data_IF_850262649947
#
_entry.id   IF_850262649947
#
_cell.length_a   1.000
_cell.length_b   1.000
_cell.length_c   1.000
_cell.angle_alpha   90.00
_cell.angle_beta   90.00
_cell.angle_gamma   90.00
#
_symmetry.space_group_name_H-M   'P 1'
#
loop_
_entity.id
_entity.type
_entity.pdbx_description
1 polymer ?
#
# COMPACT_ATOMS: atom_id res chain seq x y z
N UNK A 1 -52.56 -49.15 -14.78
CA UNK A 1 -53.72 -48.78 -13.45
C UNK A 1 -53.38 -47.79 -12.34
N UNK A 2 -53.68 -46.93 -12.38
CA UNK A 2 -55.36 -46.27 -11.44
C UNK A 2 -54.76 -46.26 -10.14
N UNK A 3 -54.76 -45.16 -9.42
CA UNK A 3 -55.93 -43.81 -9.22
C UNK A 3 -55.81 -43.30 -7.72
N UNK A 4 -55.76 -41.78 -7.97
CA UNK A 4 -56.03 -40.82 -7.31
C UNK A 4 -56.81 -41.16 -5.67
N UNK A 5 -56.80 -40.69 -4.69
CA UNK A 5 -57.42 -39.17 -4.68
C UNK A 5 -56.97 -38.58 -3.26
N UNK A 6 -57.40 -37.76 -3.24
CA UNK A 6 -58.28 -36.59 -2.38
C UNK A 6 -58.09 -36.62 -1.08
N UNK A 7 -58.19 -35.73 0.14
CA UNK A 7 -58.55 -34.32 0.21
C UNK A 7 -58.66 -33.36 1.55
N UNK A 8 -58.35 -32.53 1.89
CA UNK A 8 -58.89 -31.64 2.82
C UNK A 8 -58.71 -32.15 4.17
N UNK A 9 -58.56 -30.86 4.90
CA UNK A 9 -59.11 -29.06 5.38
C UNK A 9 -58.48 -28.62 6.73
N UNK A 10 -58.55 -27.84 6.32
CA UNK A 10 -59.25 -26.85 7.33
C UNK A 10 -59.10 -26.59 8.87
N UNK A 11 -58.49 -26.19 9.85
CA UNK A 11 -58.51 -24.96 11.18
C UNK A 11 -57.43 -23.75 11.43
N UNK A 12 -57.92 -22.88 11.98
CA UNK A 12 -57.54 -21.82 12.15
C UNK A 12 -57.58 -21.36 13.36
N UNK A 13 -57.05 -20.43 13.57
CA UNK A 13 -56.85 -19.76 15.10
C UNK A 13 -55.39 -19.80 16.11
N UNK A 14 -55.07 -19.20 16.39
CA UNK A 14 -55.17 -17.92 17.10
C UNK A 14 -54.45 -16.98 18.31
N UNK A 15 -54.04 -16.12 18.01
CA UNK A 15 -53.60 -16.01 19.22
C UNK A 15 -51.93 -15.42 19.95
N UNK A 16 -50.97 -14.56 19.88
CA UNK A 16 -50.70 -13.42 20.79
C UNK A 16 -50.02 -13.95 21.49
N UNK A 17 -48.54 -12.86 21.62
CA UNK A 17 -48.31 -12.39 22.90
C UNK A 17 -47.65 -13.06 23.93
N UNK A 18 -45.99 -12.80 23.22
CA UNK A 18 -45.44 -11.59 24.17
C UNK A 18 -44.17 -11.06 24.49
N UNK A 19 -43.69 -9.80 24.50
CA UNK A 19 -42.66 -8.86 24.38
C UNK A 19 -41.92 -9.16 25.23
N UNK A 20 -40.72 -9.49 25.37
CA UNK A 20 -39.85 -9.35 26.40
C UNK A 20 -38.47 -8.50 25.88
N UNK A 21 -38.52 -6.98 25.94
CA UNK A 21 -37.17 -6.44 25.79
C UNK A 21 -36.24 -6.80 26.19
N UNK A 22 -34.96 -6.72 25.58
CA UNK A 22 -33.43 -6.87 26.43
C UNK A 22 -32.81 -5.86 25.61
N UNK A 23 -32.48 -5.52 26.51
CA UNK A 23 -31.81 -4.07 26.44
C UNK A 23 -30.27 -4.34 25.44
N UNK A 24 -30.03 -3.40 24.94
CA UNK A 24 -28.65 -3.11 23.87
C UNK A 24 -28.56 -1.82 24.69
N UNK A 25 -26.83 -1.82 25.01
CA UNK A 25 -26.62 -0.28 25.30
C UNK A 25 -26.16 0.37 24.30
N UNK A 26 -26.87 1.71 23.55
CA UNK A 26 -26.11 2.56 23.05
C UNK A 26 -24.84 3.15 23.07
N UNK A 27 -23.85 3.14 22.35
CA UNK A 27 -22.83 3.59 22.19
C UNK A 27 -23.01 5.17 21.31
N UNK A 28 -22.75 6.27 22.20
CA UNK A 28 -23.11 7.48 21.38
C UNK A 28 -22.21 8.11 20.46
N UNK A 29 -22.92 8.30 19.44
CA UNK A 29 -21.71 9.29 18.17
C UNK A 29 -21.55 10.46 18.75
N UNK A 30 -20.32 10.83 19.20
CA UNK A 30 -19.84 12.07 19.38
C UNK A 30 -20.05 12.42 18.01
N UNK A 31 -19.96 13.59 17.82
CA UNK A 31 -20.28 15.15 16.89
C UNK A 31 -19.32 15.10 15.89
N UNK A 32 -19.72 14.86 15.01
CA UNK A 32 -19.47 15.30 13.07
C UNK A 32 -19.34 17.19 13.79
N UNK A 33 -17.87 17.60 13.73
CA UNK A 33 -17.98 19.37 13.47
C UNK A 33 -17.67 19.44 12.12
N UNK A 34 -19.13 20.14 11.12
CA UNK A 34 -19.01 21.13 10.33
C UNK A 34 -17.89 21.77 9.93
N UNK A 35 -17.28 21.76 9.25
CA UNK A 35 -16.07 22.70 8.57
C UNK A 35 -17.02 23.64 7.52
N UNK A 36 -17.43 25.04 8.09
CA UNK A 36 -17.91 25.59 7.06
C UNK A 36 -17.13 26.53 6.26
N UNK A 37 -17.09 26.31 4.90
CA UNK A 37 -16.18 27.49 4.05
C UNK A 37 -15.86 28.60 4.40
N UNK A 38 -14.68 29.29 4.79
CA UNK A 38 -14.78 30.91 5.04
C UNK A 38 -14.56 31.66 3.54
N UNK A 39 -15.42 32.39 2.85
CA UNK A 39 -15.33 32.43 1.95
C UNK A 39 -14.18 33.98 2.26
N UNK A 40 -13.04 34.38 1.61
CA UNK A 40 -12.17 35.01 1.80
C UNK A 40 -12.74 36.15 0.24
N UNK A 41 -13.04 37.44 1.27
CA UNK A 41 -13.42 38.70 -0.10
C UNK A 41 -11.70 39.15 -0.81
N UNK A 42 -11.76 39.50 -1.83
CA UNK A 42 -10.43 40.31 -2.98
C UNK A 42 -10.35 41.20 -2.63
N UNK A 43 -9.07 41.34 -1.91
CA UNK A 43 -8.81 42.61 -1.69
C UNK A 43 -7.85 42.97 -3.20
N UNK A 44 -8.52 44.17 -3.92
CA UNK A 44 -7.93 44.54 -5.04
C UNK A 44 -6.87 45.42 -4.65
N UNK A 45 -5.92 45.36 -5.15
CA UNK A 45 -4.25 46.10 -5.32
C UNK A 45 -4.19 46.35 -6.69
N UNK A 46 -4.13 47.81 -7.48
CA UNK A 46 -3.54 48.86 -7.89
C UNK A 46 -2.64 47.99 -8.73
N UNK A 47 -2.25 48.05 -9.99
CA UNK A 47 -1.10 47.82 -11.19
C UNK A 47 0.38 48.54 -10.73
N UNK A 48 1.40 47.71 -10.50
CA UNK A 48 2.71 48.37 -10.76
C UNK A 48 3.34 47.02 -11.57
N UNK A 49 3.91 47.52 -12.78
CA UNK A 49 4.54 46.81 -13.79
C UNK A 49 5.93 46.13 -13.71
N UNK A 50 6.11 44.62 -14.03
CA UNK A 50 7.51 44.71 -14.29
C UNK A 50 7.66 42.81 -13.74
N UNK A 51 7.78 41.84 -14.45
CA UNK A 51 8.38 40.87 -14.22
C UNK A 51 7.97 39.53 -13.30
N UNK A 52 7.41 38.47 -14.34
CA UNK A 52 6.61 37.40 -13.75
C UNK A 52 8.45 36.55 -13.47
N UNK A 53 8.19 36.19 -12.62
CA UNK A 53 8.84 35.32 -11.54
C UNK A 53 7.91 34.25 -11.35
N UNK A 54 8.12 33.10 -11.94
CA UNK A 54 7.60 31.78 -11.69
C UNK A 54 7.73 31.13 -10.41
N UNK A 55 7.26 31.40 -9.24
CA UNK A 55 7.45 31.38 -7.71
C UNK A 55 7.45 29.77 -7.73
N UNK A 56 8.02 29.34 -7.24
CA UNK A 56 8.19 27.23 -7.19
C UNK A 56 7.58 27.43 -6.13
N UNK A 57 6.44 26.79 -6.03
CA UNK A 57 6.08 26.18 -4.51
C UNK A 57 6.78 25.84 -3.25
N UNK A 58 6.70 26.78 -2.31
CA UNK A 58 7.36 26.85 -1.24
C UNK A 58 6.69 25.52 -0.36
N UNK A 59 8.03 24.27 -0.29
CA UNK A 59 7.79 23.15 0.41
C UNK A 59 7.55 24.34 2.11
N UNK A 60 6.26 23.55 2.38
CA UNK A 60 5.67 24.18 4.22
C UNK A 60 7.08 24.30 4.62
N UNK A 61 7.44 25.72 5.44
CA UNK A 61 8.63 26.06 6.36
C UNK A 61 8.58 25.29 7.43
N UNK A 62 9.30 24.83 7.62
CA UNK A 62 9.79 23.93 9.12
C UNK A 62 8.72 24.35 10.36
N UNK A 63 8.37 23.60 10.74
CA UNK A 63 7.59 23.86 12.42
C UNK A 63 8.47 23.49 13.02
N UNK A 64 8.42 24.27 14.15
CA UNK A 64 9.12 24.80 15.58
C UNK A 64 10.24 23.68 15.56
N UNK A 65 11.57 24.09 15.23
CA UNK A 65 13.06 22.92 16.05
C UNK A 65 12.57 22.33 16.94
N UNK A 66 12.56 20.81 17.02
CA UNK A 66 12.72 20.24 18.31
C UNK A 66 13.72 21.08 19.54
N UNK A 67 12.83 21.13 20.65
CA UNK A 67 14.19 21.55 21.36
C UNK A 67 14.85 20.64 21.78
N UNK A 68 16.35 20.39 22.73
CA UNK A 68 17.10 19.47 23.70
C UNK A 68 16.53 19.09 24.45
N UNK A 69 16.26 17.89 24.80
CA UNK A 69 15.59 17.77 25.99
C UNK A 69 17.24 17.00 26.96
N UNK A 70 17.00 17.69 28.29
CA UNK A 70 17.79 17.70 29.20
C UNK A 70 17.70 16.55 30.18
N UNK A 71 18.79 15.28 29.91
CA UNK A 71 18.37 14.39 30.57
C UNK A 71 20.16 13.70 30.26
N UNK A 72 20.85 13.05 31.60
CA UNK A 72 22.12 12.96 31.91
C UNK A 72 22.63 11.37 31.29
N UNK A 73 22.24 10.71 29.72
CA UNK A 73 22.41 9.55 29.69
C UNK A 73 22.60 10.00 27.90
N UNK A 74 23.75 10.19 27.39
CA UNK A 74 23.77 9.65 25.65
C UNK A 74 22.49 8.81 25.51
N UNK A 75 21.91 9.88 24.48
CA UNK A 75 20.64 9.40 23.96
C UNK A 75 21.18 8.74 22.48
N UNK A 76 20.68 7.36 21.83
CA UNK A 76 20.64 6.94 21.03
C UNK A 76 19.53 6.34 19.65
N UNK A 77 20.02 6.96 18.54
CA UNK A 77 19.18 6.02 17.57
C UNK A 77 19.72 4.92 17.07
N UNK A 78 18.99 3.97 17.26
CA UNK A 78 19.40 2.39 16.35
C UNK A 78 18.58 2.91 14.56
N UNK A 79 19.06 2.62 14.11
CA UNK A 79 18.82 3.01 12.45
C UNK A 79 18.81 1.64 11.58
N UNK A 80 17.64 1.09 11.56
CA UNK A 80 17.46 -0.02 11.02
C UNK A 80 17.81 -0.49 9.59
N UNK A 81 18.37 -1.19 8.84
CA UNK A 81 18.65 -1.28 7.46
C UNK A 81 18.67 -2.83 7.56
N UNK A 82 17.89 -3.23 6.07
CA UNK A 82 17.62 -2.45 5.23
C UNK A 82 16.04 -1.17 5.25
N UNK A 83 16.09 0.06 4.68
CA UNK A 83 15.13 0.76 4.67
C UNK A 83 15.12 1.46 3.08
N UNK A 84 13.83 2.35 3.38
CA UNK A 84 14.27 3.09 2.17
C UNK A 84 13.85 2.39 0.84
N UNK A 85 13.80 2.48 -0.56
CA UNK A 85 13.59 2.68 -1.72
C UNK A 85 14.03 1.05 -2.10
N UNK A 86 13.14 0.04 -2.47
CA UNK A 86 13.34 -1.36 -2.47
C UNK A 86 13.49 -1.00 -4.37
N UNK A 87 13.71 -2.55 -4.77
CA UNK A 87 14.07 -2.20 -6.40
C UNK A 87 12.61 -2.48 -7.35
N UNK A 88 11.27 -2.37 -7.06
CA UNK A 88 10.33 -2.49 -7.47
C UNK A 88 9.96 -0.71 -7.51
N UNK A 89 9.72 -0.56 -6.11
CA UNK A 89 9.24 1.10 -6.03
C UNK A 89 10.71 1.84 -7.18
N UNK A 90 12.04 1.84 -7.23
CA UNK A 90 13.20 2.75 -7.91
C UNK A 90 12.71 2.38 -9.14
N UNK A 91 12.32 1.11 -9.41
CA UNK A 91 12.04 1.16 -11.16
C UNK A 91 10.95 1.90 -11.42
N UNK A 92 10.30 2.30 -10.40
CA UNK A 92 8.83 2.39 -10.96
C UNK A 92 8.11 3.68 -10.87
N UNK A 93 9.52 4.67 -9.88
CA UNK A 93 10.06 5.87 -9.77
C UNK A 93 10.69 6.68 -11.29
N UNK A 94 11.82 5.31 -11.46
CA UNK A 94 12.46 5.65 -12.35
C UNK A 94 11.84 5.55 -13.75
N UNK A 95 11.06 5.01 -13.73
CA UNK A 95 9.79 5.01 -15.49
C UNK A 95 8.92 6.12 -15.32
N UNK A 96 8.39 6.68 -14.78
CA UNK A 96 7.90 8.23 -14.65
C UNK A 96 8.73 9.34 -15.03
N UNK A 97 9.98 8.80 -14.74
CA UNK A 97 10.93 10.09 -14.68
C UNK A 97 11.30 9.34 -16.01
N UNK A 98 11.67 8.74 -16.86
CA UNK A 98 12.26 8.18 -18.10
C UNK A 98 10.77 8.28 -18.76
N UNK A 99 10.17 8.16 -18.50
CA UNK A 99 8.68 8.56 -19.82
C UNK A 99 9.02 10.43 -19.75
N UNK A 100 8.80 11.34 -18.52
CA UNK A 100 8.47 12.33 -18.46
C UNK A 100 10.24 12.68 -19.58
N UNK A 101 11.22 12.57 -19.61
CA UNK A 101 12.28 12.72 -20.66
C UNK A 101 11.77 12.20 -21.70
N UNK A 102 11.24 11.76 -22.51
CA UNK A 102 11.13 10.68 -23.47
C UNK A 102 10.13 11.66 -23.98
N UNK A 103 9.18 11.45 -23.50
CA UNK A 103 7.37 12.01 -24.00
C UNK A 103 7.16 13.85 -23.82
N UNK A 104 7.67 14.51 -22.72
CA UNK A 104 7.65 15.52 -22.21
C UNK A 104 6.74 15.72 -21.13
N UNK A 105 6.13 16.22 -20.88
CA UNK A 105 4.89 16.68 -19.74
C UNK A 105 3.53 17.11 -20.64
N UNK A 106 2.59 16.73 -20.68
CA UNK A 106 2.15 15.76 -19.18
C UNK A 106 2.30 14.11 -19.66
N UNK A 107 2.74 13.57 -18.51
CA UNK A 107 2.55 12.20 -18.24
C UNK A 107 1.78 11.74 -17.35
N UNK A 108 0.62 11.26 -17.32
CA UNK A 108 -0.37 10.79 -16.89
C UNK A 108 -0.31 9.31 -15.60
N UNK A 109 -0.51 9.40 -14.35
CA UNK A 109 -0.27 7.98 -14.00
C UNK A 109 -1.46 7.67 -13.24
N UNK A 110 -2.00 6.20 -12.97
CA UNK A 110 -3.24 5.90 -12.36
C UNK A 110 -2.73 5.65 -11.42
N UNK A 111 -3.34 5.98 -10.56
CA UNK A 111 -3.41 6.36 -8.78
C UNK A 111 -1.98 6.59 -8.56
N UNK A 112 -1.81 6.79 -7.19
CA UNK A 112 -0.11 7.19 -7.16
C UNK A 112 1.05 5.97 -7.91
N UNK A 113 2.31 6.34 -7.95
CA UNK A 113 3.28 5.79 -8.70
C UNK A 113 3.53 4.60 -7.99
N UNK A 114 3.72 4.80 -6.44
CA UNK A 114 3.93 4.25 -5.05
C UNK A 114 3.75 4.91 -4.40
N UNK A 115 3.32 4.47 -3.08
CA UNK A 115 2.67 5.08 -1.87
C UNK A 115 3.32 6.05 -0.72
N UNK A 116 4.06 7.41 -1.46
CA UNK A 116 4.20 8.34 -1.01
C UNK A 116 4.23 9.67 -1.43
N UNK A 117 3.80 10.10 -0.45
CA UNK A 117 2.98 11.76 -1.07
C UNK A 117 4.17 12.58 -1.35
N UNK A 118 5.46 12.37 -0.99
CA UNK A 118 6.54 13.55 -1.15
C UNK A 118 6.96 12.93 -2.75
N UNK A 119 6.79 11.94 -3.28
CA UNK A 119 7.35 11.39 -4.56
C UNK A 119 6.12 11.51 -5.52
N UNK A 120 5.10 11.65 -4.85
CA UNK A 120 3.64 12.28 -5.95
C UNK A 120 4.22 13.78 -5.63
N UNK A 121 4.02 14.24 -4.71
CA UNK A 121 4.54 15.73 -5.33
C UNK A 121 5.58 16.58 -6.01
N UNK A 122 6.74 15.82 -5.83
CA UNK A 122 7.95 15.58 -6.55
C UNK A 122 7.54 15.99 -8.15
N UNK A 123 6.93 14.42 -8.62
CA UNK A 123 6.68 14.05 -9.38
C UNK A 123 5.09 15.37 -10.52
N UNK A 124 4.50 15.22 -9.58
CA UNK A 124 3.18 16.45 -10.14
C UNK A 124 4.52 18.18 -10.50
N UNK A 125 5.23 18.39 -9.27
CA UNK A 125 5.79 19.57 -9.91
C UNK A 125 6.66 19.43 -11.21
N UNK A 126 6.93 18.30 -11.42
CA UNK A 126 7.70 18.14 -13.03
C UNK A 126 6.32 17.65 -13.98
N UNK A 127 5.66 17.72 -13.81
CA UNK A 127 4.19 17.49 -14.81
C UNK A 127 3.54 16.56 -15.19
N UNK A 128 3.67 15.48 -13.96
CA UNK A 128 2.70 13.96 -14.10
C UNK A 128 1.48 14.42 -13.77
N UNK A 129 0.36 14.21 -14.03
CA UNK A 129 -0.67 13.95 -13.98
C UNK A 129 -1.16 12.74 -12.98
N UNK A 130 -1.59 12.59 -12.09
CA UNK A 130 -2.08 11.84 -11.05
C UNK A 130 -3.70 11.27 -11.36
N UNK A 131 -3.90 10.35 -11.99
CA UNK A 131 -5.85 10.14 -11.71
C UNK A 131 -6.15 8.95 -11.63
N UNK A 132 -7.43 9.14 -11.02
CA UNK A 132 -7.95 7.70 -10.38
C UNK A 132 -8.25 6.20 -11.42
N UNK A 133 -8.70 6.77 -12.31
CA UNK A 133 -9.81 6.11 -13.32
C UNK A 133 -8.35 6.87 -15.04
N UNK A 134 -8.62 5.57 -15.85
CA UNK A 134 -8.46 5.29 -17.26
C UNK A 134 -8.87 6.52 -17.75
N UNK A 135 -10.25 6.66 -17.09
CA UNK A 135 -11.26 7.08 -17.90
C UNK A 135 -11.27 8.81 -18.10
N UNK A 136 -10.18 9.22 -17.03
CA UNK A 136 -9.89 10.64 -16.66
C UNK A 136 -8.43 11.22 -17.72
N UNK A 137 -7.85 10.01 -18.40
CA UNK A 137 -7.13 10.72 -19.23
C UNK A 137 -7.32 10.68 -20.70
N UNK A 138 -6.89 11.91 -21.36
CA UNK A 138 -7.12 11.69 -22.32
C UNK A 138 -6.90 10.95 -23.59
N UNK A 139 -7.74 10.71 -24.47
CA UNK A 139 -7.14 10.03 -25.53
C UNK A 139 -5.67 10.36 -26.31
N UNK A 140 -4.92 9.07 -26.70
CA UNK A 140 -4.09 9.29 -27.37
C UNK A 140 -2.45 9.61 -26.52
N UNK A 141 -2.88 9.91 -25.05
CA UNK A 141 -1.70 10.25 -23.74
C UNK A 141 -0.89 8.88 -23.76
N UNK A 142 0.04 9.51 -22.77
CA UNK A 142 0.70 8.66 -22.33
C UNK A 142 0.44 8.47 -20.78
N UNK A 143 0.46 7.11 -20.60
CA UNK A 143 -0.09 6.60 -18.78
C UNK A 143 1.15 5.72 -18.51
N UNK A 144 1.37 6.19 -17.06
CA UNK A 144 2.06 5.07 -16.28
C UNK A 144 1.44 3.90 -15.55
N UNK A 145 1.07 2.81 -15.39
CA UNK A 145 0.38 1.65 -14.49
C UNK A 145 1.52 2.22 -13.18
N UNK A 146 0.91 1.93 -12.04
CA UNK A 146 2.04 2.12 -10.84
C UNK A 146 2.48 1.44 -10.45
N UNK A 147 3.36 0.81 -9.52
CA UNK A 147 4.25 -0.54 -8.87
C UNK A 147 3.67 -1.55 -8.17
N UNK A 148 1.79 -1.30 -8.19
CA UNK A 148 1.26 -2.30 -7.21
C UNK A 148 0.30 -2.86 -8.51
N UNK A 149 0.46 -2.95 -9.69
CA UNK A 149 -0.29 -3.44 -10.83
C UNK A 149 -1.64 -3.33 -11.42
N UNK A 150 -2.36 -3.66 -11.98
CA UNK A 150 -3.11 -3.53 -12.96
C UNK A 150 -4.29 -4.73 -13.09
N UNK A 151 -5.37 -4.38 -13.12
CA UNK A 151 -6.31 -5.74 -13.97
C UNK A 151 -6.08 -5.69 -15.09
N UNK A 152 -6.53 -6.84 -15.71
CA UNK A 152 -6.46 -6.85 -17.50
C UNK A 152 -7.73 -6.24 -17.76
N UNK A 153 -8.65 -5.62 -17.41
CA UNK A 153 -9.51 -4.90 -17.52
C UNK A 153 -9.09 -3.28 -17.85
N UNK A 154 -8.65 -2.99 -16.53
CA UNK A 154 -7.91 -1.24 -16.80
C UNK A 154 -6.44 -1.12 -17.98
N UNK A 155 -5.95 -2.33 -18.27
CA UNK A 155 -4.76 -2.19 -19.67
C UNK A 155 -6.27 -2.28 -21.03
N UNK A 156 -6.86 -3.14 -20.58
CA UNK A 156 -8.31 -2.91 -22.10
C UNK A 156 -8.90 -1.80 -22.27
N UNK A 157 -9.37 -0.98 -20.96
CA UNK A 157 -9.90 0.26 -21.35
C UNK A 157 -8.58 1.33 -21.85
N UNK A 158 -7.10 1.56 -21.94
CA UNK A 158 -6.28 2.12 -21.57
C UNK A 158 -6.13 1.54 -23.37
N UNK A 159 -6.23 0.58 -23.56
CA UNK A 159 -5.86 0.15 -25.22
C UNK A 159 -6.81 0.82 -25.86
N UNK A 160 -8.56 0.72 -25.40
CA UNK A 160 -9.70 1.50 -26.01
C UNK A 160 -9.45 2.50 -26.62
N UNK A 161 -9.15 3.20 -25.27
CA UNK A 161 -8.50 4.94 -25.58
C UNK A 161 -7.02 4.71 -25.96
N UNK A 162 -6.81 4.32 -27.51
CA UNK A 162 -5.27 4.20 -27.69
C UNK A 162 -4.30 4.96 -27.07
N UNK A 163 -4.27 5.11 -25.15
CA UNK A 163 -3.30 5.44 -24.87
C UNK A 163 -1.81 5.23 -24.53
N UNK A 164 -0.75 5.56 -25.15
CA UNK A 164 0.35 4.60 -24.77
C UNK A 164 1.01 4.16 -23.45
N UNK A 165 0.52 3.59 -22.71
CA UNK A 165 0.35 2.76 -21.41
C UNK A 165 1.94 2.29 -21.02
N UNK A 166 2.33 2.65 -20.15
CA UNK A 166 4.25 1.88 -19.53
C UNK A 166 3.40 1.29 -18.24
N UNK A 167 3.56 0.12 -18.45
CA UNK A 167 3.75 -0.96 -17.37
C UNK A 167 5.12 -0.54 -16.23
N UNK A 168 4.64 -0.33 -15.30
CA UNK A 168 5.81 -0.23 -14.41
C UNK A 168 5.45 -0.93 -13.00
N UNK A 169 4.59 -2.03 -13.13
CA UNK A 169 4.07 -3.11 -12.04
C UNK A 169 5.35 -3.33 -11.67
N UNK A 170 5.74 -3.74 -10.30
CA UNK A 170 6.90 -4.44 -9.63
C UNK A 170 7.18 -5.85 -10.41
N UNK A 171 7.92 -6.55 -10.99
CA UNK A 171 8.05 -8.14 -11.30
C UNK A 171 7.35 -8.57 -10.38
N UNK A 172 7.70 -8.54 -8.67
CA UNK A 172 7.33 -9.25 -7.83
C UNK A 172 5.33 -9.85 -7.30
N UNK A 173 5.05 -8.37 -8.16
CA UNK A 173 3.51 -8.63 -8.22
C UNK A 173 3.18 -8.80 -9.48
N UNK A 174 3.89 -8.86 -10.31
CA UNK A 174 3.25 -9.41 -11.92
C UNK A 174 3.17 -11.19 -11.41
N UNK A 175 4.41 -11.52 -10.47
CA UNK A 175 4.53 -13.25 -10.32
C UNK A 175 3.52 -13.21 -9.64
N UNK A 176 2.86 -12.89 -8.65
CA UNK A 176 1.55 -12.61 -8.09
C UNK A 176 0.15 -13.04 -8.96
N UNK A 177 0.18 -11.80 -9.71
CA UNK A 177 -0.55 -12.38 -10.90
C UNK A 177 -0.65 -13.15 -12.05
N UNK A 178 0.52 -14.02 -12.30
CA UNK A 178 0.92 -14.89 -12.82
C UNK A 178 0.14 -16.49 -12.26
N UNK A 179 0.41 -16.05 -10.78
CA UNK A 179 0.03 -17.38 -10.14
C UNK A 179 -1.46 -17.51 -10.12
N UNK A 180 -2.00 -16.20 -10.25
CA UNK A 180 -3.55 -16.27 -10.16
C UNK A 180 -3.84 -16.77 -11.57
N UNK A 181 -3.87 -16.40 -12.55
CA UNK A 181 -4.09 -16.42 -13.58
C UNK A 181 -3.47 -18.17 -13.80
N UNK A 182 -2.59 -18.74 -13.22
CA UNK A 182 -2.07 -20.20 -13.71
C UNK A 182 -2.81 -20.89 -12.58
N UNK A 183 -3.03 -20.95 -11.63
CA UNK A 183 -4.12 -21.57 -10.81
C UNK A 183 -5.82 -21.45 -10.96
N UNK A 184 -6.07 -20.32 -11.88
CA UNK A 184 -7.49 -20.19 -12.02
C UNK A 184 -7.48 -20.99 -13.62
N UNK A 185 -6.59 -21.30 -14.38
CA UNK A 185 -6.90 -22.18 -15.06
C UNK A 185 -6.37 -23.39 -15.16
N UNK A 186 -5.97 -23.96 -13.57
CA UNK A 186 -6.28 -25.30 -13.63
C UNK A 186 -7.15 -25.70 -12.50
N UNK A 187 -8.86 -24.64 -12.43
CA UNK A 187 -9.56 -25.14 -11.41
C UNK A 187 -9.18 -25.11 -9.83
N UNK A 188 -8.43 -24.17 -9.85
CA UNK A 188 -7.67 -24.10 -8.08
C UNK A 188 -9.23 -22.31 -7.76
N UNK A 189 -9.58 -22.81 -6.56
CA UNK A 189 -10.09 -21.62 -6.61
C UNK A 189 -9.16 -20.61 -5.13
N UNK A 190 -8.55 -19.15 -5.23
CA UNK A 190 -7.64 -18.81 -4.68
C UNK A 190 -8.05 -17.64 -3.26
N UNK A 191 -7.72 -18.32 -2.17
CA UNK A 191 -7.66 -17.30 -1.17
C UNK A 191 -6.69 -16.60 -1.43
N UNK A 192 -7.01 -15.20 -1.45
CA UNK A 192 -6.15 -14.29 -1.46
C UNK A 192 -5.79 -13.03 -0.37
N UNK A 193 -5.23 -13.29 0.66
CA UNK A 193 -4.64 -13.05 2.19
C UNK A 193 -4.59 -11.71 1.25
N UNK A 194 -5.05 -10.15 1.74
CA UNK A 194 -4.82 -8.94 1.90
C UNK A 194 -5.83 -7.77 2.02
N UNK A 195 -5.52 -6.42 2.08
CA UNK A 195 -6.36 -5.60 2.39
C UNK A 195 -7.39 -5.48 1.09
N UNK A 196 -8.78 -5.34 1.58
CA UNK A 196 -9.77 -4.62 1.00
C UNK A 196 -9.46 -3.42 0.16
N UNK A 197 -9.83 -2.73 -0.86
CA UNK A 197 -9.66 -1.22 -1.23
C UNK A 197 -8.12 -1.33 -1.71
N UNK A 198 -7.05 -2.35 -1.66
CA UNK A 198 -5.91 -1.75 -2.02
C UNK A 198 -5.40 -2.17 -3.34
N UNK A 199 -4.64 -1.17 -3.78
CA UNK A 199 -4.67 -1.46 -5.79
C UNK A 199 -4.28 -2.85 -5.75
N UNK A 200 -2.97 -3.21 -4.93
CA UNK A 200 -2.49 -4.92 -5.20
C UNK A 200 -3.36 -5.74 -5.28
N UNK A 201 -4.34 -5.43 -4.39
CA UNK A 201 -5.90 -6.36 -4.48
C UNK A 201 -6.27 -6.65 -5.09
N UNK A 202 -6.64 -5.31 -6.03
CA UNK A 202 -7.94 -4.81 -6.73
C UNK A 202 -7.17 -5.47 -8.27
N UNK A 203 -5.77 -5.36 -8.40
CA UNK A 203 -5.17 -5.73 -9.71
C UNK A 203 -5.38 -7.23 -9.67
N UNK A 204 -4.52 -7.92 -8.55
CA UNK A 204 -4.42 -9.47 -8.88
C UNK A 204 -5.99 -10.25 -8.69
N UNK A 205 -6.66 -10.23 -8.13
CA UNK A 205 -8.21 -10.37 -8.38
C UNK A 205 -8.92 -10.21 -9.49
N UNK A 206 -8.43 -9.40 -10.08
CA UNK A 206 -8.79 -8.80 -11.56
C UNK A 206 -8.75 -9.67 -12.77
N UNK A 207 -7.01 -10.81 -12.11
CA UNK A 207 -6.47 -11.52 -12.91
C UNK A 207 -7.28 -13.01 -12.71
N UNK A 208 -8.04 -13.05 -11.72
CA UNK A 208 -8.75 -14.00 -11.89
C UNK A 208 -10.15 -13.85 -10.62
N UNK A 209 -11.06 -12.82 -11.34
CA UNK A 209 -12.35 -12.40 -10.68
C UNK A 209 -12.91 -13.43 -10.15
N UNK A 210 -13.56 -14.75 -10.75
CA UNK A 210 -14.37 -15.39 -10.69
C UNK A 210 -13.93 -16.49 -9.96
N UNK A 211 -12.29 -16.94 -9.37
CA UNK A 211 -11.69 -17.93 -8.81
C UNK A 211 -11.57 -17.24 -7.76
N UNK A 212 -11.31 -16.08 -7.16
CA UNK A 212 -10.86 -15.49 -6.18
C UNK A 212 -11.43 -14.99 -4.70
N UNK A 213 -11.19 -15.60 -3.96
CA UNK A 213 -12.01 -14.68 -2.84
C UNK A 213 -11.02 -13.77 -1.74
N UNK A 214 -11.17 -13.27 -1.27
CA UNK A 214 -10.35 -12.03 -0.49
C UNK A 214 -10.39 -12.70 1.13
N UNK A 215 -9.44 -12.71 1.78
CA UNK A 215 -9.10 -12.74 3.35
C UNK A 215 -8.45 -11.73 3.88
N UNK A 216 -9.38 -10.74 4.39
CA UNK A 216 -8.55 -9.46 4.68
C UNK A 216 -7.55 -10.14 6.09
N UNK A 217 -8.33 -10.75 6.67
CA UNK A 217 -7.18 -10.99 8.51
C UNK A 217 -7.57 -12.21 8.99
N UNK A 218 -6.86 -12.54 10.26
CA UNK A 218 -6.94 -14.16 10.85
C UNK A 218 -8.69 -14.13 11.02
N UNK A 219 -8.96 -13.16 11.52
CA UNK A 219 -10.67 -13.45 12.15
C UNK A 219 -11.48 -14.10 10.92
N UNK A 220 -11.14 -12.96 9.56
CA UNK A 220 -12.27 -13.65 8.83
C UNK A 220 -11.91 -15.05 7.89
N UNK A 221 -10.93 -15.42 7.90
CA UNK A 221 -10.21 -16.56 7.66
C UNK A 221 -10.71 -17.72 8.41
N UNK A 222 -11.11 -16.99 9.40
CA UNK A 222 -11.85 -18.28 10.94
C UNK A 222 -13.38 -18.77 10.19
N UNK A 223 -13.86 -17.90 9.30
CA UNK A 223 -15.39 -17.99 8.92
C UNK A 223 -15.64 -18.17 7.68
N UNK A 224 -14.33 -17.40 6.76
CA UNK A 224 -14.78 -17.34 4.93
C UNK A 224 -15.58 -18.49 4.51
N UNK A 225 -16.51 -18.46 3.58
CA UNK A 225 -16.74 -19.83 3.06
C UNK A 225 -16.49 -19.82 1.47
N UNK A 226 -15.38 -20.37 1.28
CA UNK A 226 -15.10 -20.48 -0.59
C UNK A 226 -16.09 -21.39 -0.89
N UNK A 227 -16.14 -21.34 -2.44
CA UNK A 227 -17.26 -22.07 -3.27
C UNK A 227 -16.37 -24.16 -2.67
N UNK A 228 -17.19 -24.85 -2.70
CA UNK A 228 -16.90 -26.62 -2.53
C UNK A 228 -16.26 -26.53 -3.40
N UNK A 229 -14.75 -26.85 -3.37
CA UNK A 229 -13.66 -27.65 -3.76
C UNK A 229 -12.52 -27.95 -3.14
N UNK A 230 -12.10 -29.14 -3.61
CA UNK A 230 -11.09 -29.55 -3.08
C UNK A 230 -9.34 -28.85 -3.67
N UNK A 231 -9.77 -28.01 -4.40
CA UNK A 231 -8.59 -27.28 -4.94
C UNK A 231 -8.48 -26.17 -4.67
N UNK A 232 -7.94 -25.34 -3.79
CA UNK A 232 -7.60 -23.98 -2.80
C UNK A 232 -6.24 -24.32 -2.86
N UNK A 233 -5.78 -23.09 -2.49
CA UNK A 233 -4.38 -22.35 -2.92
C UNK A 233 -4.71 -21.35 -2.32
N UNK A 234 -3.53 -20.25 -1.48
CA UNK A 234 -3.63 -19.53 -1.07
C UNK A 234 -2.86 -18.33 -1.64
N UNK A 235 -2.69 -17.21 -1.86
CA UNK A 235 -2.01 -16.25 -2.35
C UNK A 235 -1.76 -15.39 -1.59
N UNK A 236 -0.47 -14.24 -1.89
CA UNK A 236 -1.11 -12.88 -0.70
C UNK A 236 -0.31 -11.23 -0.99
N UNK A 237 -0.94 -10.67 -1.09
CA UNK A 237 -0.01 -9.06 -1.03
C UNK A 237 0.82 -9.25 -1.03
N UNK A 238 1.71 -8.33 -1.83
CA UNK A 238 2.94 -8.47 -1.10
C UNK A 238 3.81 -7.55 -0.08
N UNK A 239 3.08 -7.17 0.75
CA UNK A 239 3.34 -5.88 1.65
C UNK A 239 2.92 -6.55 3.15
N UNK A 240 2.41 -7.67 3.19
CA UNK A 240 1.41 -7.39 4.56
C UNK A 240 2.79 -7.90 5.54
N UNK A 241 2.09 -8.63 7.09
CA UNK A 241 3.21 -8.54 7.82
C UNK A 241 3.58 -10.20 7.19
N UNK A 242 4.63 -10.61 7.60
CA UNK A 242 4.81 -12.37 7.69
C UNK A 242 4.19 -13.18 8.91
N UNK A 243 4.16 -12.38 9.96
CA UNK A 243 3.42 -13.41 10.94
C UNK A 243 1.44 -13.62 11.18
N UNK A 244 1.20 -12.22 10.57
CA UNK A 244 -0.12 -12.18 10.77
C UNK A 244 -0.57 -13.36 9.13
N UNK A 245 0.22 -12.86 8.00
CA UNK A 245 -0.41 -13.83 7.22
C UNK A 245 0.02 -15.29 7.34
N UNK A 246 0.81 -15.89 7.96
CA UNK A 246 0.97 -17.08 8.69
C UNK A 246 0.26 -17.65 9.39
N UNK A 247 -0.34 -16.75 10.91
CA UNK A 247 -1.51 -16.99 11.21
C UNK A 247 -2.91 -17.02 10.36
N UNK A 248 -2.85 -15.92 9.62
CA UNK A 248 -4.33 -16.23 8.48
C UNK A 248 -3.96 -17.46 7.75
N UNK A 249 -2.91 -18.39 7.00
CA UNK A 249 -2.87 -19.08 6.76
C UNK A 249 -2.99 -20.47 7.53
N UNK A 250 -2.45 -20.20 8.80
CA UNK A 250 -2.74 -21.63 10.20
C UNK A 250 -4.35 -21.78 10.10
N UNK A 251 -5.13 -20.56 10.20
CA UNK A 251 -6.45 -20.75 10.41
C UNK A 251 -7.30 -20.97 9.24
N UNK A 252 -6.70 -20.65 7.96
CA UNK A 252 -7.23 -21.13 6.61
C UNK A 252 -6.99 -23.02 6.54
N UNK A 253 -5.98 -23.50 7.25
CA UNK A 253 -5.74 -24.45 6.95
C UNK A 253 -6.49 -25.43 8.26
N UNK A 254 -7.19 -25.09 9.54
CA UNK A 254 -7.71 -25.80 9.96
C UNK A 254 -9.23 -25.77 9.40
N UNK A 255 -9.48 -25.40 8.78
CA UNK A 255 -10.72 -25.48 7.98
C UNK A 255 -10.53 -25.93 6.75
N UNK A 256 -9.61 -25.77 6.35
CA UNK A 256 -9.04 -26.60 4.33
C UNK A 256 -8.25 -27.40 4.37
N UNK A 257 -7.89 -28.78 4.92
CA UNK A 257 -6.54 -29.13 4.90
C UNK A 257 -6.03 -29.61 3.45
N UNK A 258 -6.94 -29.39 2.90
CA UNK A 258 -6.24 -29.45 1.56
C UNK A 258 -5.35 -28.68 0.65
N UNK A 259 -5.55 -26.99 1.43
CA UNK A 259 -5.01 -25.57 1.19
C UNK A 259 -3.26 -26.29 0.66
N UNK A 260 -3.79 -25.66 -0.17
CA UNK A 260 -2.12 -25.11 -0.82
C UNK A 260 -1.27 -24.45 -0.93
N UNK A 261 0.29 -24.57 -0.76
CA UNK A 261 1.43 -23.31 -0.81
C UNK A 261 1.14 -23.12 -2.09
N UNK A 262 1.79 -21.59 -1.76
CA UNK A 262 1.88 -20.95 -3.62
C UNK A 262 3.53 -21.46 -3.83
N UNK A 263 4.02 -21.55 -5.09
CA UNK A 263 5.40 -22.09 -5.12
C UNK A 263 7.20 -21.68 -4.46
N UNK A 264 6.45 -20.20 -4.20
CA UNK A 264 6.95 -19.54 -3.98
C UNK A 264 6.83 -18.80 -3.19
N UNK A 265 7.31 -17.31 -1.41
CA UNK A 265 6.63 -16.56 -0.99
C UNK A 265 6.60 -15.71 -1.86
N UNK A 266 5.35 -15.31 -1.74
CA UNK A 266 4.40 -14.20 -1.92
C UNK A 266 4.78 -12.77 -1.47
N UNK A 267 4.82 -12.75 -0.36
CA UNK A 267 5.59 -11.55 0.77
C UNK A 267 6.69 -11.14 0.21
N UNK A 268 6.75 -10.21 -0.70
CA UNK A 268 8.32 -9.44 -1.14
C UNK A 268 9.62 -9.62 -0.09
N UNK A 269 10.83 -10.12 -1.00
CA UNK A 269 11.98 -9.72 0.00
C UNK A 269 12.12 -8.45 0.52
N UNK A 270 11.46 -7.26 0.11
CA UNK A 270 12.08 -6.33 1.11
C UNK A 270 11.09 -5.79 1.61
N UNK A 271 9.56 -6.31 1.59
CA UNK A 271 8.81 -6.56 2.95
C UNK A 271 9.41 -7.15 3.79
N UNK A 272 10.05 -8.62 4.25
CA UNK A 272 10.56 -9.11 4.83
C UNK A 272 11.56 -8.56 5.52
N UNK A 273 12.31 -8.21 4.78
CA UNK A 273 13.76 -7.91 5.29
C UNK A 273 13.54 -6.27 5.96
N UNK A 274 12.83 -5.61 5.65
CA UNK A 274 12.48 -4.70 6.74
C UNK A 274 11.93 -5.03 7.95
N UNK A 275 11.12 -6.00 8.23
CA UNK A 275 10.19 -6.51 9.27
C UNK A 275 11.51 -7.46 10.01
N UNK A 276 12.36 -7.98 9.56
CA UNK A 276 13.70 -8.08 10.07
C UNK A 276 14.49 -7.22 10.82
N UNK A 277 14.67 -5.83 10.15
CA UNK A 277 15.39 -5.20 10.56
C UNK A 277 14.50 -4.48 11.94
N UNK A 278 13.52 -4.14 11.73
CA UNK A 278 12.83 -3.63 13.04
C UNK A 278 12.38 -4.83 14.19
N UNK A 279 12.22 -6.31 13.59
CA UNK A 279 11.76 -7.17 14.84
C UNK A 279 13.22 -7.17 15.45
N UNK A 280 14.52 -6.55 14.80
CA UNK A 280 16.06 -7.15 15.63
C UNK A 280 16.26 -5.66 16.36
N UNK A 281 15.91 -4.71 16.37
CA UNK A 281 16.18 -3.24 16.94
C UNK A 281 14.48 -2.54 18.18
N UNK A 282 13.12 -3.00 17.78
CA UNK A 282 12.35 -2.89 18.47
C UNK A 282 12.24 -3.37 19.93
N UNK A 283 12.70 -4.30 20.50
CA UNK A 283 13.16 -4.52 21.97
C UNK A 283 13.95 -3.81 22.48
N UNK A 284 14.51 -2.94 22.03
CA UNK A 284 15.67 -1.86 22.72
C UNK A 284 15.27 -0.65 22.62
N UNK A 285 14.11 -0.10 21.74
CA UNK A 285 13.74 0.80 21.77
C UNK A 285 12.34 1.14 22.90
N UNK A 286 12.29 2.86 23.11
CA UNK A 286 11.45 2.99 24.04
C UNK A 286 10.63 3.77 22.84
N UNK A 287 10.75 4.34 21.73
CA UNK A 287 10.11 4.75 20.89
C UNK A 287 10.70 4.34 19.40
N UNK A 288 9.96 3.82 18.26
CA UNK A 288 10.29 3.85 16.90
C UNK A 288 9.40 4.79 16.24
N UNK A 289 10.11 5.51 15.11
CA UNK A 289 9.38 6.40 14.53
C UNK A 289 9.97 5.46 13.27
N UNK A 290 8.78 5.30 11.96
CA UNK A 290 8.65 4.97 10.81
C UNK A 290 8.25 6.07 9.78
N UNK A 291 9.41 6.05 8.68
CA UNK A 291 9.55 6.98 8.00
C UNK A 291 8.09 6.36 6.79
N UNK A 292 7.28 7.46 6.60
CA UNK A 292 6.17 6.58 5.46
C UNK A 292 4.91 7.06 5.07
N UNK A 293 3.75 6.96 4.46
CA UNK A 293 2.72 7.15 4.23
C UNK A 293 1.52 6.50 4.82
N UNK A 294 0.46 7.31 5.05
CA UNK A 294 -0.49 6.15 6.07
C UNK A 294 -1.15 5.52 5.21
N UNK A 295 -1.03 5.74 3.23
CA UNK A 295 -2.02 4.53 2.87
C UNK A 295 -0.98 3.65 2.06
N UNK A 296 0.49 3.73 2.08
CA UNK A 296 1.88 2.59 2.56
C UNK A 296 1.65 1.25 3.46
N UNK A 297 0.86 0.10 2.73
CA UNK A 297 0.76 -1.20 3.56
C UNK A 297 2.07 -0.86 4.32
N UNK A 298 3.44 -1.86 3.24
CA UNK A 298 4.84 -2.03 4.25
C UNK A 298 4.86 -0.50 5.38
N UNK A 299 4.58 0.81 5.22
CA UNK A 299 4.99 1.59 5.95
C UNK A 299 3.83 1.04 7.63
N UNK A 300 2.52 1.10 7.48
CA UNK A 300 1.64 0.57 8.65
C UNK A 300 2.05 -0.56 9.14
N UNK A 301 2.69 -1.88 8.67
CA UNK A 301 3.39 -2.73 9.45
C UNK A 301 3.87 -2.82 9.90
N UNK A 302 5.09 -2.08 9.57
CA UNK A 302 6.19 -1.35 10.50
C UNK A 302 6.15 -0.83 11.80
N UNK A 303 5.02 -0.27 12.09
CA UNK A 303 4.45 0.44 13.17
C UNK A 303 4.19 -0.52 13.82
N UNK A 304 3.33 -1.51 13.62
CA UNK A 304 3.11 -2.81 13.93
C UNK A 304 3.49 -3.77 14.66
N UNK A 305 4.48 -4.28 13.68
CA UNK A 305 5.24 -4.79 14.43
C UNK A 305 6.63 -4.32 14.61
N UNK A 306 6.57 -3.28 15.15
CA UNK A 306 7.59 -2.41 16.23
C UNK A 306 7.18 -3.33 17.64
N UNK A 307 5.69 -2.83 17.77
CA UNK A 307 4.71 -2.81 18.92
C UNK A 307 5.02 -4.21 19.16
N UNK A 308 4.45 -5.36 18.37
CA UNK A 308 4.45 -6.47 18.57
C UNK A 308 5.85 -7.19 19.03
N UNK A 309 7.10 -6.79 19.04
CA UNK A 309 8.00 -6.89 19.07
C UNK A 309 8.98 -6.20 20.33
N UNK A 310 8.55 -5.33 21.04
CA UNK A 310 7.96 -5.14 22.39
C UNK A 310 8.92 -3.79 22.28
N UNK A 311 8.81 -2.49 21.10
CA UNK A 311 9.00 -1.55 20.98
C UNK A 311 7.86 -0.60 22.10
N UNK A 312 8.12 0.64 23.10
CA UNK A 312 7.17 0.74 24.30
C UNK A 312 6.09 1.86 23.45
N UNK A 313 6.41 2.31 22.18
CA UNK A 313 5.92 3.21 21.67
C UNK A 313 6.36 3.28 20.06
N UNK A 314 5.51 3.44 19.12
CA UNK A 314 5.91 3.93 17.29
C UNK A 314 4.47 4.55 16.91
N UNK A 315 5.34 5.10 16.19
CA UNK A 315 4.31 6.02 15.05
C UNK A 315 5.10 6.10 13.75
N UNK A 316 4.30 6.60 12.82
CA UNK A 316 4.54 7.09 11.39
C UNK A 316 4.31 8.10 11.25
N UNK A 317 5.51 8.52 10.61
CA UNK A 317 5.15 10.34 9.92
C UNK A 317 6.10 10.35 8.32
N UNK A 318 5.31 11.29 7.51
CA UNK A 318 5.56 11.80 6.35
C UNK A 318 6.37 12.34 6.29
N UNK A 319 6.97 13.01 7.43
CA UNK A 319 7.87 13.89 7.29
C UNK A 319 8.55 14.31 8.60
N UNK A 320 10.12 14.36 8.68
CA UNK A 320 10.56 14.93 10.10
C UNK A 320 9.66 16.48 10.98
N UNK A 321 9.12 17.38 10.49
CA UNK A 321 8.14 17.94 11.01
C UNK A 321 7.19 17.25 12.03
N UNK A 322 6.50 16.45 11.25
CA UNK A 322 5.33 15.52 12.43
C UNK A 322 5.79 14.93 13.47
N UNK A 323 7.46 14.95 13.95
CA UNK A 323 8.14 14.54 14.77
C UNK A 323 7.36 14.95 16.36
N UNK A 324 7.06 14.91 17.02
CA UNK A 324 6.26 15.28 18.36
C UNK A 324 6.79 15.67 19.64
N UNK A 325 7.61 16.91 20.17
CA UNK A 325 8.00 16.61 20.85
C UNK A 325 7.70 15.68 22.25
N UNK A 326 6.55 15.83 22.40
CA UNK A 326 5.49 14.61 23.53
C UNK A 326 5.84 13.36 23.49
N UNK A 327 7.00 12.92 22.55
CA UNK A 327 6.96 11.96 22.03
C UNK A 327 8.33 11.47 22.56
N UNK A 328 9.37 12.01 22.67
CA UNK A 328 10.77 12.35 23.01
C UNK A 328 10.70 12.46 24.68
N UNK A 329 9.86 12.91 25.78
CA UNK A 329 9.96 13.35 26.51
C UNK A 329 10.51 11.76 27.31
N UNK A 330 11.32 11.58 27.91
CA UNK A 330 12.09 10.27 28.48
C UNK A 330 12.22 9.39 27.73
N UNK A 331 12.86 9.28 26.34
CA UNK A 331 13.11 8.40 25.74
C UNK A 331 14.59 8.53 25.41
N UNK A 332 15.20 7.70 26.08
CA UNK A 332 16.57 7.42 25.65
C UNK A 332 17.15 6.77 24.44
N UNK A 333 16.51 5.34 23.65
CA UNK A 333 16.76 4.79 22.67
C UNK A 333 15.50 4.92 21.80
N UNK A 334 15.84 5.97 20.42
CA UNK A 334 14.46 5.85 19.09
C UNK A 334 15.40 4.72 18.25
N UNK A 335 14.24 3.90 17.60
CA UNK A 335 14.67 2.87 16.31
C UNK A 335 14.51 3.76 15.68
N UNK A 336 14.56 3.88 14.13
CA UNK A 336 14.31 4.71 13.52
C UNK A 336 14.49 3.40 11.78
N UNK A 337 13.37 3.76 10.83
CA UNK A 337 13.40 3.06 9.89
C UNK A 337 12.20 3.59 8.83
N UNK A 338 12.42 3.10 7.97
CA UNK A 338 11.26 3.57 6.30
C UNK A 338 10.50 2.74 5.68
N UNK A 339 9.76 2.69 5.19
CA UNK A 339 8.85 1.90 4.23
C UNK A 339 9.55 1.97 2.75
N UNK A 340 9.24 0.56 1.99
CA UNK A 340 9.65 0.56 1.10
C UNK A 340 9.77 1.70 -0.30
N UNK A 341 9.20 2.11 -0.03
CA UNK A 341 8.62 3.84 -0.97
C UNK A 341 9.19 4.68 -0.92
N UNK A 342 9.72 4.65 0.57
CA UNK A 342 10.18 6.15 0.94
C UNK A 342 11.86 6.69 0.60
N UNK A 343 12.11 7.82 0.06
CA UNK A 343 13.23 8.30 -0.89
C UNK A 343 14.61 8.45 0.80
N UNK A 344 15.39 8.36 0.45
CA UNK A 344 16.40 8.09 1.93
C UNK A 344 16.35 9.31 2.66
N UNK A 345 16.32 10.69 1.38
CA UNK A 345 16.46 12.10 2.24
C UNK A 345 15.36 12.75 3.05
N UNK A 346 14.09 11.25 3.13
CA UNK A 346 13.17 11.72 4.07
C UNK A 346 13.31 11.05 5.50
N UNK A 347 14.35 10.17 5.60
CA UNK A 347 14.90 9.66 6.78
C UNK A 347 16.33 10.28 7.49
N UNK A 348 16.95 10.98 6.27
CA UNK A 348 17.85 11.70 6.93
C UNK A 348 17.69 13.10 7.55
N UNK A 349 16.50 14.00 7.04
CA UNK A 349 15.81 14.90 7.52
C UNK A 349 15.22 14.40 9.44
N UNK A 350 14.49 13.28 9.23
CA UNK A 350 14.23 12.79 10.84
C UNK A 350 15.72 12.61 11.39
N UNK A 351 16.61 12.29 10.71
CA UNK A 351 17.54 11.73 11.74
C UNK A 351 18.35 13.21 12.16
N UNK A 352 18.07 14.37 11.47
CA UNK A 352 18.90 15.47 11.46
C UNK A 352 18.10 16.48 12.73
N UNK A 353 16.65 16.17 12.31
CA UNK A 353 15.71 17.04 13.36
C UNK A 353 15.68 15.78 15.02
N UNK A 354 15.91 14.56 14.86
CA UNK A 354 16.06 13.64 15.97
C UNK A 354 17.71 14.05 16.87
N UNK A 355 18.72 14.24 16.00
CA UNK A 355 20.65 14.78 16.91
C UNK A 355 19.51 16.29 17.35
N UNK A 356 18.76 17.30 16.32
CA UNK A 356 18.46 18.91 16.92
C UNK A 356 18.18 18.73 18.72
N UNK A 357 17.37 17.10 19.09
CA UNK A 357 16.59 16.62 19.80
C UNK A 357 17.05 16.16 20.88
N UNK A 358 18.81 16.07 20.76
CA UNK A 358 19.88 15.51 21.38
C UNK A 358 20.01 14.14 21.22
N UNK A 359 19.51 13.03 20.37
CA UNK A 359 20.05 11.73 19.65
C UNK A 359 20.68 11.73 18.94
N UNK A 360 22.42 12.40 19.60
CA UNK A 360 23.58 12.49 19.10
C UNK A 360 24.52 11.14 18.21
N UNK A 361 24.11 10.00 18.59
CA UNK A 361 24.51 8.68 18.91
C UNK A 361 23.74 7.87 17.76
N UNK A 362 24.17 7.66 16.41
CA UNK A 362 23.35 6.67 15.69
C UNK A 362 24.29 5.34 15.60
N UNK A 363 23.52 4.35 15.58
CA UNK A 363 24.20 3.20 15.45
C UNK A 363 23.58 2.31 14.29
N UNK A 364 23.81 2.03 13.18
CA UNK A 364 23.66 1.50 11.98
C UNK A 364 23.03 -0.23 12.47
N UNK A 365 21.85 -0.86 12.41
CA UNK A 365 21.58 -2.08 12.31
C UNK A 365 21.36 -2.74 11.12
N UNK A 366 22.05 -3.34 10.84
CA UNK A 366 21.65 -4.00 9.25
C UNK A 366 21.61 -5.85 9.11
N UNK A 367 20.55 -5.73 8.58
CA UNK A 367 20.47 -7.38 8.60
C UNK A 367 20.31 -8.35 7.57
N UNK A 368 20.43 -7.27 6.56
CA UNK A 368 20.28 -8.00 5.47
C UNK A 368 21.07 -6.72 4.29
N UNK A 369 21.44 -7.57 3.16
CA UNK A 369 21.80 -6.57 1.98
C UNK A 369 20.88 -6.58 0.91
N UNK A 370 20.90 -5.74 -0.08
CA UNK A 370 19.93 -5.58 -1.14
C UNK A 370 20.75 -4.73 -2.17
N UNK A 371 21.43 -5.98 -3.15
CA UNK A 371 21.45 -5.96 -4.55
C UNK A 371 20.88 -5.85 -5.72
N UNK A 372 19.41 -6.47 -5.69
CA UNK A 372 18.35 -6.96 -6.51
C UNK A 372 18.15 -5.39 -7.29
N UNK A 373 17.94 -5.05 -8.63
CA UNK A 373 17.94 -4.46 -9.80
C UNK A 373 16.69 -5.13 -10.45
N UNK A 374 15.94 -4.49 -10.92
CA UNK A 374 14.69 -4.87 -11.85
C UNK A 374 15.25 -3.54 -13.53
N UNK A 375 14.93 -4.50 -14.68
CA UNK A 375 15.04 -3.97 -15.43
C UNK A 375 14.10 -2.88 -15.75
N UNK A 376 13.78 -1.45 -16.60
CA UNK A 376 12.73 -0.67 -16.87
C UNK A 376 12.15 -1.26 -17.90
N UNK A 377 10.42 -1.06 -17.39
CA UNK A 377 9.61 -1.45 -18.54
C UNK A 377 10.00 -1.42 -19.86
N UNK A 378 9.68 -2.15 -20.93
CA UNK A 378 9.79 -2.65 -22.13
C UNK A 378 9.67 -1.79 -23.09
N UNK A 379 8.64 -0.89 -22.93
CA UNK A 379 8.30 0.30 -23.20
C UNK A 379 9.39 1.73 -23.50
N UNK A 380 10.05 1.33 -22.05
CA UNK A 380 11.13 2.87 -22.16
C UNK A 380 12.78 1.89 -22.44
N UNK A 381 13.17 0.80 -22.67
CA UNK A 381 14.08 0.63 -23.14
C UNK A 381 14.77 1.01 -24.39
N UNK A 382 15.78 1.26 -25.07
CA UNK A 382 16.11 1.88 -26.04
C UNK A 382 16.22 0.87 -27.01
N UNK A 383 15.27 1.25 -28.21
CA UNK A 383 14.79 0.52 -29.51
C UNK A 383 13.56 0.38 -29.10
N UNK A 384 12.69 0.63 -28.62
CA UNK A 384 11.47 0.48 -28.12
C UNK A 384 10.25 1.23 -29.09
N UNK A 385 9.76 0.38 -30.42
CA UNK A 385 8.59 1.85 -31.00
C UNK A 385 7.43 1.50 -30.22
N UNK A 386 6.89 2.56 -29.32
CA UNK A 386 5.89 2.73 -28.17
C UNK A 386 4.41 2.36 -28.58
N UNK A 387 4.09 0.71 -29.05
CA UNK A 387 3.29 0.62 -29.17
C UNK A 387 2.77 -0.79 -28.34
N UNK A 388 2.04 -0.86 -26.97
CA UNK A 388 1.87 -1.75 -26.51
C UNK A 388 0.92 -2.59 -26.67
N UNK A 389 1.55 -4.16 -26.93
CA UNK A 389 0.47 -5.24 -27.90
C UNK A 389 -0.15 -5.87 -26.36
N UNK A 390 -1.60 -5.36 -26.50
CA UNK A 390 -2.01 -5.99 -24.64
C UNK A 390 -1.95 -7.44 -24.99
N UNK A 391 -2.02 -8.00 -25.99
CA UNK A 391 -1.68 -10.00 -25.81
C UNK A 391 -0.44 -10.36 -25.35
N UNK A 392 0.66 -9.03 -24.38
CA UNK A 392 2.00 -9.33 -24.03
C UNK A 392 1.66 -9.19 -22.55
N UNK A 393 0.67 -8.35 -21.82
CA UNK A 393 0.63 -8.10 -20.61
C UNK A 393 -0.26 -9.05 -19.68
N UNK A 394 -0.77 -9.99 -20.91
CA UNK A 394 -1.65 -11.41 -20.27
C UNK A 394 -0.84 -12.67 -20.31
N UNK A 395 0.04 -13.24 -19.59
CA UNK A 395 1.09 -14.43 -19.82
C UNK A 395 0.35 -15.41 -21.43
N UNK A 396 1.41 -15.45 -21.93
CA UNK A 396 1.63 -16.77 -23.36
C UNK A 396 1.86 -17.59 -22.92
N UNK A 397 0.68 -18.13 -22.83
CA UNK A 397 0.42 -20.06 -23.03
C UNK A 397 1.42 -20.67 -23.98
N UNK A 398 2.32 -20.79 -23.29
CA UNK A 398 3.03 -22.26 -24.16
C UNK A 398 2.57 -23.48 -23.54
N UNK A 399 2.03 -24.38 -24.46
CA UNK A 399 1.95 -25.71 -24.25
C UNK A 399 2.90 -26.58 -24.29
#
# INVERSE_FOLDING_TARGET
SSSESRRRGHGASGEESLVEDVITPRLEHSACLRNEPHTLEPVSISNGSGGTLLETPLIPQRAEKLRPVSTSGSKKILLAAPRGYCAGVDRAVIAVEKALERFGAPVYVRKQIVHNIHVVRELEARGVIFVDEVADVPPGSNIVFSAHGVSPAVVQQAADRELNAIDATCPLVTKVHREAVRFSGQDYHILLIGHEGHEEVEGTMGHAPENTTLVNDPEEASRIEPPETDNLIWLSQTTLSVDETMETVRRLRERFPHLQDPPSDDICYATQNRQVAIKKIAPECDLVIVVGSPNSSNSVRLVEVALEYGAKASYRVDYASEIEQAWLEGVETIGVTSGASVPEVLVDHALADLSDAGFTVVEEVRTAEEDLQFSLPKELRKGASGVVDPSTIGGRNRT
#
